data_IF_371275303545
#
_entry.id   IF_371275303545
#
_cell.length_a   1.000
_cell.length_b   1.000
_cell.length_c   1.000
_cell.angle_alpha   90.00
_cell.angle_beta   90.00
_cell.angle_gamma   90.00
#
_symmetry.space_group_name_H-M   'P 1'
#
loop_
_entity.id
_entity.type
_entity.pdbx_description
1 polymer ?
#
# COMPACT_ATOMS: atom_id res chain seq x y z
N UNK A 1 -17.58 -6.11 -3.50
CA UNK A 1 -17.03 -5.39 -2.65
C UNK A 1 -16.05 -5.47 -1.33
N UNK A 2 -14.98 -5.19 -1.04
CA UNK A 2 -13.99 -5.93 -0.44
C UNK A 2 -14.44 -5.51 0.79
N UNK A 3 -15.13 -6.26 1.82
CA UNK A 3 -15.38 -6.14 3.35
C UNK A 3 -13.99 -5.95 4.30
N UNK A 4 -13.32 -6.26 4.10
CA UNK A 4 -11.94 -6.87 4.84
C UNK A 4 -11.49 -5.40 5.14
N UNK A 5 -11.58 -3.62 4.71
CA UNK A 5 -10.89 -2.98 5.20
C UNK A 5 -12.25 -2.27 6.41
N UNK A 6 -12.82 -3.87 6.96
CA UNK A 6 -14.22 -2.90 8.34
C UNK A 6 -13.83 -3.87 9.01
N UNK A 7 -12.49 -4.66 8.83
CA UNK A 7 -12.18 -5.27 10.22
C UNK A 7 -11.23 -4.48 11.07
N UNK A 8 -11.41 -4.99 12.32
CA UNK A 8 -10.53 -4.41 13.59
C UNK A 8 -9.21 -4.46 13.46
N UNK A 9 -7.62 -4.07 13.71
CA UNK A 9 -7.86 -2.35 13.58
C UNK A 9 -8.01 -1.71 12.52
N UNK A 10 -9.35 -0.99 12.14
CA UNK A 10 -9.27 -0.43 11.12
C UNK A 10 -7.95 0.37 9.95
N UNK A 11 -7.16 1.17 10.83
CA UNK A 11 -6.26 1.68 10.56
C UNK A 11 -5.36 0.97 9.41
N UNK A 12 -4.85 -0.65 10.07
CA UNK A 12 -4.92 -1.94 9.31
C UNK A 12 -4.86 -1.88 7.97
N UNK A 13 -6.43 -2.27 8.50
CA UNK A 13 -7.26 -2.89 7.12
C UNK A 13 -7.38 -2.28 6.08
N UNK A 14 -7.37 -0.97 6.06
CA UNK A 14 -7.79 -0.33 5.67
C UNK A 14 -6.26 -0.24 4.73
N UNK A 15 -5.60 0.43 4.81
CA UNK A 15 -3.95 0.49 4.05
C UNK A 15 -4.10 -1.14 3.42
N UNK A 16 -4.07 -2.05 4.03
CA UNK A 16 -3.98 -3.49 3.47
C UNK A 16 -4.58 -3.66 2.77
N UNK A 17 -6.02 -3.17 2.67
CA UNK A 17 -7.06 -3.69 1.26
C UNK A 17 -6.50 -2.37 -0.03
N UNK A 18 -5.87 -1.15 0.70
CA UNK A 18 -5.07 -0.40 -0.88
C UNK A 18 -4.16 -1.34 -1.69
N UNK A 19 -3.22 -1.92 -0.69
CA UNK A 19 -2.02 -2.67 -1.11
C UNK A 19 -2.64 -3.67 -1.84
N UNK A 20 -3.74 -4.59 -1.44
CA UNK A 20 -4.09 -5.84 -2.66
C UNK A 20 -4.49 -5.37 -3.78
N UNK A 21 -4.47 -3.90 -3.99
CA UNK A 21 -5.69 -3.44 -4.77
C UNK A 21 -4.33 -3.05 -6.15
N UNK A 22 -3.01 -2.94 -5.64
CA UNK A 22 -1.70 -2.90 -6.57
C UNK A 22 -1.01 -4.46 -7.05
N UNK A 23 -1.13 -4.78 -8.41
CA UNK A 23 -0.55 -6.03 -8.93
C UNK A 23 0.74 -5.98 -8.58
N UNK A 24 1.01 -6.84 -7.73
CA UNK A 24 2.24 -7.57 -7.70
C UNK A 24 2.84 -8.54 -8.08
N UNK A 25 2.74 -9.11 -9.24
CA UNK A 25 3.69 -11.01 -9.68
C UNK A 25 5.27 -10.49 -8.99
N UNK A 26 5.89 -11.38 -8.95
CA UNK A 26 6.95 -11.61 -8.56
C UNK A 26 8.28 -10.91 -9.74
N UNK A 27 9.28 -10.56 -9.26
CA UNK A 27 9.86 -9.72 -10.26
C UNK A 27 9.11 -8.16 -11.11
N UNK A 28 7.53 -7.94 -10.64
CA UNK A 28 7.19 -7.09 -11.07
C UNK A 28 6.96 -5.64 -9.89
N UNK A 29 8.16 -5.47 -8.95
CA UNK A 29 8.23 -4.49 -8.04
C UNK A 29 7.45 -3.02 -8.09
N UNK A 30 7.76 -2.16 -9.28
CA UNK A 30 7.75 -1.07 -9.83
C UNK A 30 6.81 -0.45 -9.09
N UNK A 31 5.22 -1.24 -9.47
CA UNK A 31 4.27 -0.44 -9.25
C UNK A 31 4.11 -0.52 -8.01
N UNK A 32 4.59 -1.57 -6.78
CA UNK A 32 4.04 -1.34 -5.44
C UNK A 32 5.14 -0.27 -4.98
N UNK A 33 6.15 -0.47 -5.11
CA UNK A 33 7.32 0.49 -5.04
C UNK A 33 6.99 2.10 -5.26
N UNK A 34 6.50 2.03 -6.15
CA UNK A 34 5.76 3.65 -6.44
C UNK A 34 4.38 3.94 -5.67
N UNK A 35 3.79 2.88 -5.11
CA UNK A 35 2.37 3.21 -4.49
C UNK A 35 2.67 3.14 -3.11
N UNK A 36 3.56 2.63 -2.26
CA UNK A 36 4.20 2.85 -1.11
C UNK A 36 4.86 4.01 -1.28
N UNK A 37 6.12 4.43 -1.86
CA UNK A 37 5.99 6.25 -1.58
C UNK A 37 5.15 7.27 -1.98
N UNK A 38 4.29 7.06 -3.07
CA UNK A 38 2.75 7.87 -3.03
C UNK A 38 1.88 7.67 -1.86
N UNK A 39 1.40 6.61 -1.10
CA UNK A 39 0.85 6.66 0.03
C UNK A 39 1.64 7.04 1.46
N UNK A 40 3.28 7.27 1.22
CA UNK A 40 3.82 7.29 2.31
C UNK A 40 4.13 9.34 2.43
N UNK A 41 3.97 10.34 1.62
CA UNK A 41 3.71 11.23 0.70
C UNK A 41 2.46 11.80 1.29
N UNK A 42 1.09 11.02 1.07
CA UNK A 42 0.26 11.65 1.18
C UNK A 42 -0.04 11.72 3.12
N UNK A 43 0.86 10.60 3.11
CA UNK A 43 0.61 10.53 4.96
C UNK A 43 1.43 11.13 5.52
N UNK A 44 2.80 12.34 4.87
CA UNK A 44 3.24 12.71 5.83
C UNK A 44 4.13 11.95 6.00
N UNK A 45 4.99 10.90 5.66
CA UNK A 45 5.58 10.07 6.21
C UNK A 45 7.01 10.04 5.44
N UNK A 46 8.11 9.72 5.75
CA UNK A 46 9.56 10.03 5.16
C UNK A 46 9.60 8.58 4.70
N UNK A 47 9.22 8.63 3.43
CA UNK A 47 10.05 6.79 2.49
C UNK A 47 10.92 7.50 1.51
N UNK A 48 11.97 6.18 1.45
CA UNK A 48 13.05 6.41 0.41
C UNK A 48 12.88 5.01 -0.23
N UNK A 49 13.81 4.53 -1.33
CA UNK A 49 13.61 4.05 -2.56
C UNK A 49 15.22 3.96 -2.44
N UNK A 50 15.47 2.48 -2.21
CA UNK A 50 17.27 2.19 -2.19
C UNK A 50 17.64 1.58 -3.84
N UNK A 51 18.98 1.92 -4.09
CA UNK A 51 19.60 1.00 -5.10
C UNK A 51 19.13 -0.21 -5.41
#
# INVERSE_FOLDING_TARGET
MSEIKNLQPQAIWKNFDLLTQVPRPSGHLEKVQQFLLDWAKEKGVKAILDE
#
